data_IF_926584621651
#
_entry.id   IF_926584621651
#
_cell.length_a   1.000
_cell.length_b   1.000
_cell.length_c   1.000
_cell.angle_alpha   90.00
_cell.angle_beta   90.00
_cell.angle_gamma   90.00
#
_symmetry.space_group_name_H-M   'P 1'
#
loop_
_entity.id
_entity.type
_entity.pdbx_description
1 polymer ?
#
# COMPACT_ATOMS: atom_id res chain seq x y z
N UNK A 1 1.82 17.11 3.45
CA UNK A 1 1.31 16.59 2.18
C UNK A 1 1.72 15.83 1.60
N UNK A 2 0.90 14.93 0.41
CA UNK A 2 0.86 13.98 0.39
C UNK A 2 1.79 13.63 -1.10
N UNK A 3 2.41 12.94 -1.94
CA UNK A 3 2.89 13.35 -3.53
C UNK A 3 1.81 11.94 -3.93
N UNK A 4 0.83 11.76 -5.24
CA UNK A 4 0.47 10.37 -5.60
C UNK A 4 1.24 10.76 -6.78
N UNK A 5 1.88 9.79 -7.28
CA UNK A 5 2.96 9.27 -8.54
C UNK A 5 2.31 8.07 -9.04
N UNK A 6 2.51 7.62 -10.48
CA UNK A 6 2.49 6.40 -11.38
C UNK A 6 3.68 5.75 -11.14
N UNK A 7 4.22 4.57 -11.10
CA UNK A 7 5.16 3.33 -11.21
C UNK A 7 5.09 2.83 -12.27
N UNK A 8 5.71 2.04 -12.95
CA UNK A 8 5.88 0.48 -13.93
C UNK A 8 6.11 -0.30 -13.05
N UNK A 9 6.06 -1.28 -13.53
CA UNK A 9 5.44 -2.91 -13.45
C UNK A 9 7.10 -2.88 -12.66
N UNK A 10 6.54 -3.80 -10.93
CA UNK A 10 7.67 -4.58 -10.28
C UNK A 10 7.80 -5.80 -10.57
N UNK A 11 6.87 -6.49 -11.43
CA UNK A 11 7.16 -8.13 -11.52
C UNK A 11 5.89 -8.94 -10.48
N UNK A 12 5.12 -8.31 -9.83
CA UNK A 12 4.34 -8.80 -8.81
C UNK A 12 2.86 -8.65 -9.70
N UNK A 13 2.25 -8.36 -10.95
CA UNK A 13 1.23 -8.76 -11.90
C UNK A 13 0.03 -9.35 -11.13
N UNK A 14 0.07 -10.64 -10.10
CA UNK A 14 -0.24 -11.44 -10.14
C UNK A 14 -1.48 -10.84 -8.87
N UNK A 15 -0.19 -9.72 -8.31
CA UNK A 15 -0.92 -9.03 -7.04
C UNK A 15 -1.37 -7.23 -7.34
N UNK A 16 -1.73 -7.09 -8.39
CA UNK A 16 -2.53 -6.04 -9.14
C UNK A 16 -3.59 -5.66 -8.39
N UNK A 17 -3.98 -4.56 -8.25
CA UNK A 17 -3.48 -3.08 -8.42
C UNK A 17 -2.98 -2.93 -6.88
N UNK A 18 -1.38 -2.45 -7.46
CA UNK A 18 -0.37 -2.44 -6.01
C UNK A 18 -0.21 -0.73 -5.79
N UNK A 19 -0.21 -0.52 -4.20
CA UNK A 19 0.03 0.75 -3.90
C UNK A 19 1.50 0.54 -2.64
N UNK A 20 2.20 1.64 -3.00
CA UNK A 20 3.61 1.37 -2.29
C UNK A 20 3.53 3.20 -1.70
N UNK A 21 3.31 2.61 -0.12
CA UNK A 21 3.25 4.01 0.49
C UNK A 21 4.54 4.31 1.22
N UNK A 22 5.53 5.36 1.20
CA UNK A 22 7.62 5.81 1.40
C UNK A 22 6.98 6.93 2.10
N UNK A 23 7.30 6.53 3.95
CA UNK A 23 7.06 7.83 5.06
C UNK A 23 8.82 7.98 5.04
N UNK A 24 9.12 9.05 5.25
CA UNK A 24 10.49 9.30 5.65
C UNK A 24 10.87 8.68 7.00
N UNK A 25 11.72 7.71 7.08
CA UNK A 25 12.31 7.01 7.84
C UNK A 25 11.84 5.54 8.24
N UNK A 26 10.80 5.45 7.58
CA UNK A 26 9.71 3.77 7.98
C UNK A 26 10.31 3.08 6.55
N UNK A 27 9.84 1.82 7.38
CA UNK A 27 10.15 0.98 5.78
C UNK A 27 9.04 1.14 5.08
N UNK A 28 9.04 0.54 3.41
CA UNK A 28 8.18 0.74 2.44
C UNK A 28 7.46 -0.15 2.57
N UNK A 29 5.66 0.13 2.50
CA UNK A 29 4.70 -1.13 2.88
C UNK A 29 4.08 -1.42 1.70
N UNK A 30 4.14 -2.22 0.55
CA UNK A 30 3.59 -2.62 0.08
C UNK A 30 2.26 -3.15 0.00
N UNK A 31 1.01 -2.73 -0.35
CA UNK A 31 -0.19 -3.02 -0.60
C UNK A 31 -0.55 -3.37 -2.28
N UNK A 32 -1.39 -4.94 -1.65
CA UNK A 32 -1.77 -5.42 -3.35
C UNK A 32 -3.21 -6.13 -2.79
N UNK A 33 -3.84 -6.17 -4.40
CA UNK A 33 -5.20 -6.23 -4.72
C UNK A 33 -6.38 -5.10 -3.79
N UNK A 34 -5.77 -3.89 -4.54
CA UNK A 34 -6.61 -2.73 -4.30
C UNK A 34 -7.33 -1.92 -4.80
N UNK A 35 -8.41 -2.36 -3.65
CA UNK A 35 -9.58 -1.51 -4.85
C UNK A 35 -9.82 -0.06 -4.36
N UNK A 36 -10.56 0.80 -4.69
CA UNK A 36 -11.05 2.01 -4.13
C UNK A 36 -11.36 2.46 -2.77
N UNK A 37 -12.22 1.26 -2.45
CA UNK A 37 -13.08 1.16 -0.78
C UNK A 37 -11.34 1.08 0.42
N UNK A 38 -10.79 -0.29 0.02
CA UNK A 38 -9.29 -0.24 0.44
C UNK A 38 -8.06 0.71 0.62
N UNK A 39 -8.24 1.53 -0.87
CA UNK A 39 -7.63 2.63 -1.11
C UNK A 39 -7.64 3.62 0.53
N UNK A 40 -9.12 3.99 1.03
CA UNK A 40 -9.73 5.07 1.49
C UNK A 40 -9.47 4.59 2.82
N UNK A 41 -9.59 3.02 3.24
CA UNK A 41 -9.04 2.23 4.45
C UNK A 41 -7.36 2.91 4.52
N UNK A 42 -6.37 2.41 3.41
CA UNK A 42 -4.90 2.88 4.19
C UNK A 42 -5.01 4.23 3.87
N UNK A 43 -6.07 5.34 3.08
CA UNK A 43 -5.58 6.40 3.43
C UNK A 43 -6.09 7.16 5.04
N UNK A 44 -7.38 6.58 5.18
CA UNK A 44 -7.47 6.63 7.08
C UNK A 44 -6.44 5.89 8.10
N UNK A 45 -6.18 4.96 7.88
CA UNK A 45 -5.39 4.09 9.12
C UNK A 45 -4.20 4.01 8.74
N UNK A 46 -3.60 4.09 7.58
CA UNK A 46 -2.12 4.14 7.84
C UNK A 46 -2.12 5.88 7.46
N UNK A 47 -1.98 6.71 6.36
CA UNK A 47 -1.67 7.71 5.95
C UNK A 47 -1.92 8.92 7.15
N UNK A 48 -3.11 8.71 8.01
CA UNK A 48 -3.17 9.74 8.89
C UNK A 48 -3.03 9.34 9.89
N UNK A 49 -3.66 7.76 10.39
CA UNK A 49 -3.36 7.61 11.76
C UNK A 49 -1.63 6.62 12.17
N UNK A 50 -0.60 6.57 11.03
CA UNK A 50 0.63 5.79 11.11
C UNK A 50 0.14 4.24 11.17
N UNK A 51 -0.31 3.58 11.03
CA UNK A 51 -1.44 1.94 11.54
C UNK A 51 -1.70 1.61 10.09
N UNK A 52 -0.47 0.96 9.44
CA UNK A 52 -0.45 -0.44 8.39
C UNK A 52 -1.58 -0.96 8.40
N UNK A 53 -2.34 -0.65 6.98
CA UNK A 53 -3.55 -2.25 7.22
C UNK A 53 -3.30 -3.36 7.17
N UNK A 54 -2.13 -3.95 7.63
CA UNK A 54 -1.57 -5.23 7.64
C UNK A 54 -2.08 -6.62 6.41
N UNK A 55 -2.91 -6.64 6.04
CA UNK A 55 -4.00 -7.65 5.72
C UNK A 55 -3.73 -7.47 4.31
N UNK A 56 -4.13 -6.28 4.25
CA UNK A 56 -3.69 -5.85 2.52
C UNK A 56 -1.95 -5.34 2.13
N UNK A 57 -1.37 -6.02 2.68
CA UNK A 57 0.29 -5.92 2.46
C UNK A 57 0.38 -7.02 1.75
N UNK A 58 1.82 -7.51 1.11
CA UNK A 58 2.06 -8.54 -0.03
C UNK A 58 2.65 -9.61 1.26
N UNK A 59 3.44 -8.91 2.50
CA UNK A 59 4.08 -9.66 3.56
C UNK A 59 2.81 -10.84 4.25
N UNK A 60 1.77 -10.17 4.39
CA UNK A 60 0.83 -10.80 4.88
C UNK A 60 0.05 -11.83 4.01
N UNK A 61 -0.48 -11.88 2.78
CA UNK A 61 -0.73 -12.92 1.62
C UNK A 61 -0.07 -13.42 0.94
N UNK A 62 1.63 -13.44 1.79
CA UNK A 62 2.46 -14.41 0.91
C UNK A 62 2.66 -15.69 2.23
N UNK A 63 2.39 -15.28 3.34
CA UNK A 63 2.69 -16.45 4.72
C UNK A 63 1.94 -17.23 4.66
#
# INVERSE_FOLDING_TARGET
NVTVTQTGCIGLCQYEPIVEVLEPGKDKVTYVKITPEKALEIVDQHLIHGRPVKEYTISEMVN
#
